data_IF_207563523512
#
_entry.id   IF_207563523512
#
_cell.length_a   1.000
_cell.length_b   1.000
_cell.length_c   1.000
_cell.angle_alpha   90.00
_cell.angle_beta   90.00
_cell.angle_gamma   90.00
#
_symmetry.space_group_name_H-M   'P 1'
#
loop_
_entity.id
_entity.type
_entity.pdbx_description
1 polymer ?
#
# COMPACT_ATOMS: atom_id res chain seq x y z
N UNK A 1 -56.57 -10.67 -15.53
CA UNK A 1 -55.44 -10.09 -16.71
C UNK A 1 -53.86 -10.72 -15.82
N UNK A 2 -53.65 -11.56 -15.92
CA UNK A 2 -52.05 -12.17 -15.59
C UNK A 2 -51.31 -11.10 -16.13
N UNK A 3 -50.25 -10.93 -15.59
CA UNK A 3 -48.85 -10.46 -16.03
C UNK A 3 -47.67 -11.06 -15.13
N UNK A 4 -47.03 -11.73 -15.86
CA UNK A 4 -45.95 -11.80 -14.84
C UNK A 4 -44.88 -11.19 -14.60
N UNK A 5 -44.75 -11.59 -12.90
CA UNK A 5 -43.60 -11.03 -11.79
C UNK A 5 -42.91 -12.39 -12.27
N UNK A 6 -42.42 -12.59 -13.26
CA UNK A 6 -41.09 -13.13 -13.01
C UNK A 6 -40.05 -13.01 -12.66
N UNK A 7 -39.06 -13.16 -11.11
CA UNK A 7 -38.13 -12.79 -10.57
C UNK A 7 -36.71 -12.83 -11.41
N UNK A 8 -36.67 -11.39 -11.85
CA UNK A 8 -35.49 -10.85 -13.05
C UNK A 8 -34.11 -12.10 -11.90
N UNK A 9 -33.66 -13.30 -12.45
CA UNK A 9 -32.30 -13.90 -12.44
C UNK A 9 -31.36 -12.68 -12.11
N UNK A 10 -30.33 -12.60 -10.92
CA UNK A 10 -29.37 -12.14 -10.76
C UNK A 10 -28.31 -12.40 -12.10
N UNK A 11 -28.27 -11.22 -13.49
CA UNK A 11 -26.81 -11.69 -14.13
C UNK A 11 -25.93 -11.96 -13.43
N UNK A 12 -25.03 -11.67 -12.57
CA UNK A 12 -23.89 -11.86 -11.93
C UNK A 12 -23.78 -13.24 -11.32
N UNK A 13 -25.30 -13.87 -10.49
CA UNK A 13 -25.16 -15.48 -9.81
C UNK A 13 -24.59 -15.94 -10.26
N UNK A 14 -23.60 -16.53 -11.29
CA UNK A 14 -22.68 -17.24 -11.82
C UNK A 14 -21.42 -17.12 -11.39
N UNK A 15 -21.19 -15.53 -11.69
CA UNK A 15 -20.06 -15.28 -11.25
C UNK A 15 -19.72 -15.09 -9.54
N UNK A 16 -20.53 -14.74 -8.71
CA UNK A 16 -20.84 -15.15 -7.56
C UNK A 16 -20.43 -16.85 -6.45
N UNK A 17 -21.01 -17.70 -7.44
CA UNK A 17 -20.95 -18.73 -7.41
C UNK A 17 -20.04 -19.68 -7.78
N UNK A 18 -18.90 -18.88 -9.07
CA UNK A 18 -17.87 -19.47 -9.12
C UNK A 18 -16.80 -19.15 -8.71
N UNK A 19 -17.08 -17.91 -7.70
CA UNK A 19 -16.23 -17.34 -6.41
C UNK A 19 -16.10 -17.88 -5.34
N UNK A 20 -17.66 -18.22 -5.15
CA UNK A 20 -17.80 -19.34 -3.90
C UNK A 20 -17.14 -20.42 -3.73
N UNK A 21 -17.53 -21.34 -5.09
CA UNK A 21 -16.92 -22.49 -5.62
C UNK A 21 -15.15 -22.35 -5.73
N UNK A 22 -14.87 -21.23 -5.85
CA UNK A 22 -12.96 -21.16 -6.09
C UNK A 22 -12.89 -20.88 -4.40
N UNK A 23 -13.54 -19.87 -3.32
CA UNK A 23 -13.12 -19.88 -1.69
C UNK A 23 -13.30 -21.40 -1.43
N UNK A 24 -14.30 -22.18 -1.55
CA UNK A 24 -14.20 -23.64 -0.80
C UNK A 24 -12.91 -24.42 -1.41
N UNK A 25 -12.15 -23.95 -3.00
CA UNK A 25 -11.37 -25.14 -2.94
C UNK A 25 -10.12 -24.49 -2.19
N UNK A 26 -10.58 -23.66 -1.88
CA UNK A 26 -9.08 -22.99 -1.54
C UNK A 26 -9.22 -23.59 0.37
N UNK A 27 -10.14 -23.69 0.52
CA UNK A 27 -10.38 -23.92 2.28
C UNK A 27 -10.04 -25.65 2.01
N UNK A 28 -10.76 -26.38 0.91
CA UNK A 28 -10.67 -27.62 0.74
C UNK A 28 -8.42 -28.54 0.69
N UNK A 29 -8.08 -27.63 -0.23
CA UNK A 29 -6.35 -27.71 -0.54
C UNK A 29 -5.71 -27.63 0.56
N UNK A 30 -6.66 -26.03 2.04
CA UNK A 30 -5.77 -26.33 2.71
C UNK A 30 -6.09 -26.97 3.73
N UNK A 31 -6.73 -27.67 4.46
CA UNK A 31 -7.68 -28.50 4.66
C UNK A 31 -6.48 -30.04 4.42
N UNK A 32 -6.11 -30.29 3.45
CA UNK A 32 -5.48 -31.67 2.94
C UNK A 32 -4.23 -31.52 3.15
N UNK A 33 -3.79 -30.12 3.00
CA UNK A 33 -2.09 -29.59 3.03
C UNK A 33 -1.83 -29.38 4.42
N UNK A 34 -2.71 -29.25 5.59
CA UNK A 34 -2.80 -28.78 6.93
C UNK A 34 -2.39 -30.72 7.41
N UNK A 35 -3.23 -31.56 7.01
CA UNK A 35 -3.39 -32.77 7.07
C UNK A 35 -2.25 -33.74 7.06
N UNK A 36 -1.59 -33.06 5.70
CA UNK A 36 -0.36 -33.95 5.60
C UNK A 36 0.87 -33.46 6.18
N UNK A 37 0.54 -32.21 6.46
CA UNK A 37 2.00 -31.44 7.30
C UNK A 37 2.21 -32.20 8.91
N UNK A 38 0.55 -32.28 9.25
CA UNK A 38 0.62 -32.84 10.42
C UNK A 38 0.84 -34.63 10.94
N UNK A 39 0.66 -34.94 9.72
CA UNK A 39 1.01 -36.52 9.18
C UNK A 39 2.63 -36.13 9.46
N UNK A 40 3.29 -35.97 8.46
CA UNK A 40 4.43 -35.73 8.54
C UNK A 40 5.53 -35.30 9.63
N UNK A 41 4.77 -34.80 10.83
CA UNK A 41 5.43 -33.82 11.78
C UNK A 41 5.96 -32.72 11.18
N UNK A 42 5.79 -31.36 10.39
CA UNK A 42 6.82 -30.52 9.39
C UNK A 42 5.73 -29.70 10.35
N UNK A 43 6.66 -28.26 10.17
CA UNK A 43 6.29 -27.08 10.89
C UNK A 43 5.02 -26.85 10.06
N UNK A 44 3.89 -25.84 10.45
CA UNK A 44 2.58 -25.61 9.61
C UNK A 44 3.05 -24.22 9.51
N UNK A 45 3.37 -23.52 8.54
CA UNK A 45 3.75 -22.10 7.92
C UNK A 45 3.34 -22.01 6.57
N UNK A 46 3.25 -21.22 6.58
CA UNK A 46 2.91 -20.34 4.72
C UNK A 46 3.58 -20.85 3.65
N UNK A 47 4.70 -20.62 3.91
CA UNK A 47 6.11 -21.84 3.20
C UNK A 47 5.57 -23.49 3.02
N UNK A 48 5.60 -23.86 4.14
CA UNK A 48 5.50 -25.46 4.16
C UNK A 48 4.39 -25.28 3.58
N UNK A 49 3.21 -24.86 3.39
CA UNK A 49 1.69 -24.98 3.00
C UNK A 49 1.55 -24.86 1.67
N UNK A 50 2.55 -23.62 0.93
CA UNK A 50 2.61 -23.72 -0.46
C UNK A 50 3.16 -24.77 -0.99
N UNK A 51 4.32 -25.49 -0.32
CA UNK A 51 5.03 -26.09 -1.00
C UNK A 51 4.09 -27.53 -0.83
N UNK A 52 3.50 -27.61 0.31
CA UNK A 52 2.89 -28.85 0.30
C UNK A 52 1.89 -28.92 -0.88
N UNK A 53 0.62 -27.98 -0.86
CA UNK A 53 -0.38 -28.11 -1.66
C UNK A 53 0.25 -28.21 -3.28
N UNK A 54 1.58 -27.98 -3.60
CA UNK A 54 1.96 -27.53 -4.87
C UNK A 54 2.49 -29.23 -5.44
N UNK A 55 2.68 -30.24 -4.03
CA UNK A 55 2.95 -31.76 -4.17
C UNK A 55 1.63 -32.27 -4.16
N UNK A 56 0.93 -31.92 -3.33
CA UNK A 56 -0.28 -32.74 -3.23
C UNK A 56 -1.43 -32.61 -4.93
N UNK A 57 -1.09 -31.41 -5.45
CA UNK A 57 -1.98 -31.29 -6.99
C UNK A 57 -0.99 -30.64 -8.00
N UNK A 58 -0.52 -31.68 -8.71
CA UNK A 58 0.64 -31.55 -9.84
C UNK A 58 -0.24 -30.50 -10.78
N UNK A 59 1.00 -29.49 -10.89
CA UNK A 59 0.08 -28.44 -11.50
C UNK A 59 0.23 -27.21 -11.40
N UNK A 60 -0.48 -27.54 -9.94
CA UNK A 60 -0.99 -26.37 -9.15
C UNK A 60 -0.03 -25.46 -8.48
N UNK A 61 0.24 -24.37 -8.58
CA UNK A 61 1.51 -23.24 -8.12
C UNK A 61 1.50 -23.34 -6.59
N UNK A 62 0.46 -24.30 -5.63
CA UNK A 62 0.43 -24.22 -4.14
C UNK A 62 0.30 -22.61 -4.05
N UNK A 63 -0.88 -22.64 -2.69
CA UNK A 63 -1.36 -21.36 -2.05
C UNK A 63 -0.58 -20.93 -1.67
N UNK A 64 -0.57 -19.65 -2.13
CA UNK A 64 0.06 -18.66 -1.10
C UNK A 64 -0.26 -17.95 0.10
N UNK A 65 0.49 -17.04 0.52
CA UNK A 65 -0.28 -17.26 1.91
C UNK A 65 -1.43 -16.20 1.52
N UNK A 66 -0.92 -14.97 0.44
CA UNK A 66 -2.16 -13.90 -0.35
C UNK A 66 -3.06 -14.65 -0.39
N UNK A 67 -3.38 -15.72 -0.99
CA UNK A 67 -4.36 -16.53 -1.61
C UNK A 67 -5.13 -16.85 -0.46
N UNK A 68 -4.56 -17.07 0.49
CA UNK A 68 -5.07 -18.08 1.64
C UNK A 68 -5.66 -16.53 2.55
N UNK A 69 -5.22 -15.34 2.96
CA UNK A 69 -5.52 -14.30 3.61
C UNK A 69 -6.81 -13.75 2.97
N UNK A 70 -6.76 -13.89 1.86
CA UNK A 70 -7.82 -12.96 1.09
C UNK A 70 -9.62 -13.95 0.90
N UNK A 71 -9.28 -15.10 1.80
CA UNK A 71 -10.66 -15.77 1.75
C UNK A 71 -10.48 -15.82 3.40
N UNK A 72 -11.10 -15.41 4.26
CA UNK A 72 -11.63 -15.35 5.38
C UNK A 72 -11.88 -16.95 6.20
N UNK A 73 -12.50 -17.70 5.65
CA UNK A 73 -12.71 -18.89 6.39
C UNK A 73 -11.08 -19.68 6.15
N UNK A 74 -10.09 -19.70 4.70
CA UNK A 74 -9.21 -20.18 4.46
C UNK A 74 -8.18 -19.30 5.77
N UNK A 75 -8.07 -18.31 5.89
CA UNK A 75 -7.03 -17.76 6.87
C UNK A 75 -7.60 -18.02 8.40
N UNK A 76 -8.51 -18.25 8.48
CA UNK A 76 -9.08 -18.60 10.41
C UNK A 76 -8.41 -20.40 10.48
N UNK A 77 -8.61 -20.91 9.47
CA UNK A 77 -8.13 -22.12 9.72
C UNK A 77 -6.29 -22.32 9.41
N UNK A 78 -6.34 -21.67 8.60
CA UNK A 78 -4.30 -21.22 8.91
C UNK A 78 -4.06 -20.80 10.02
N UNK A 79 -5.24 -19.77 11.08
CA UNK A 79 -4.30 -19.13 11.96
C UNK A 79 -4.32 -20.51 13.58
N UNK A 80 -5.68 -21.48 13.14
CA UNK A 80 -5.70 -22.38 14.20
C UNK A 80 -4.68 -23.52 13.98
N UNK A 81 -4.51 -23.86 13.04
CA UNK A 81 -3.30 -24.96 12.18
C UNK A 81 -1.76 -24.18 12.71
N UNK A 82 -1.30 -23.08 12.43
CA UNK A 82 0.18 -23.02 12.16
C UNK A 82 1.03 -22.44 13.46
N UNK A 83 2.01 -22.94 13.73
CA UNK A 83 2.46 -22.77 14.78
C UNK A 83 3.26 -21.86 14.90
N UNK A 84 3.13 -20.57 14.27
CA UNK A 84 3.45 -19.64 15.16
C UNK A 84 1.84 -18.91 15.98
N UNK A 85 0.85 -19.54 15.98
CA UNK A 85 0.00 -19.16 16.99
C UNK A 85 -0.33 -20.08 17.95
N UNK A 86 -0.07 -21.31 17.52
CA UNK A 86 0.08 -22.49 18.70
C UNK A 86 0.72 -22.49 19.92
N UNK A 87 1.62 -21.65 19.76
CA UNK A 87 3.18 -21.66 20.82
C UNK A 87 2.53 -20.46 21.78
N UNK A 88 1.20 -19.59 21.49
CA UNK A 88 1.11 -18.25 22.21
C UNK A 88 0.06 -19.07 22.83
N UNK A 89 -0.38 -20.30 23.09
CA UNK A 89 -2.23 -20.49 23.85
C UNK A 89 -1.69 -21.62 25.22
N UNK A 90 -1.02 -21.67 25.76
CA UNK A 90 -0.60 -22.42 27.04
C UNK A 90 0.23 -21.39 27.84
N UNK A 91 -0.66 -20.62 28.74
CA UNK A 91 0.54 -19.96 30.05
C UNK A 91 0.54 -18.81 30.26
N UNK A 92 1.15 -18.92 28.98
CA UNK A 92 2.26 -17.44 28.89
C UNK A 92 1.11 -16.36 28.39
N UNK A 93 0.24 -15.78 28.00
CA UNK A 93 -0.19 -14.69 27.84
C UNK A 93 -0.43 -13.81 29.22
N UNK A 94 -0.76 -14.32 30.23
CA UNK A 94 -1.10 -13.67 31.30
C UNK A 94 0.58 -13.24 32.03
N UNK A 95 1.41 -13.54 31.56
CA UNK A 95 2.72 -13.20 32.09
C UNK A 95 3.19 -12.06 30.73
N UNK A 96 3.27 -12.19 29.73
CA UNK A 96 3.64 -10.97 28.99
C UNK A 96 3.00 -9.89 29.53
N UNK A 97 1.57 -9.87 29.49
CA UNK A 97 0.55 -8.64 30.28
C UNK A 97 1.60 -7.95 31.45
N UNK A 98 1.96 -8.58 32.16
CA UNK A 98 3.04 -7.92 33.31
C UNK A 98 4.48 -7.07 32.88
N UNK A 99 4.96 -8.17 32.09
CA UNK A 99 6.46 -7.63 32.00
C UNK A 99 6.37 -6.70 30.49
N UNK A 100 5.43 -6.25 29.85
CA UNK A 100 5.17 -4.92 28.71
C UNK A 100 5.29 -3.58 29.55
N UNK A 101 5.07 -3.95 31.14
CA UNK A 101 4.67 -2.47 31.66
C UNK A 101 6.00 -1.74 32.29
N UNK A 102 7.17 -2.91 32.16
CA UNK A 102 8.45 -2.81 32.67
C UNK A 102 10.19 -2.77 31.39
N UNK A 103 9.20 -2.85 30.03
CA UNK A 103 10.26 -2.78 29.51
C UNK A 103 9.90 -2.02 27.86
N UNK A 104 9.57 -0.74 28.58
CA UNK A 104 9.53 0.65 27.50
C UNK A 104 11.27 0.87 26.83
N UNK A 105 11.96 0.99 27.72
CA UNK A 105 12.86 1.83 28.21
C UNK A 105 14.37 0.27 26.66
N UNK A 106 14.41 -0.17 26.00
CA UNK A 106 15.48 -0.53 25.46
C UNK A 106 14.77 -1.08 23.54
N UNK A 107 14.96 -0.11 22.57
CA UNK A 107 14.40 -1.04 21.41
C UNK A 107 15.49 -0.58 20.43
N UNK A 108 16.01 -1.79 19.98
CA UNK A 108 16.97 -1.67 19.03
C UNK A 108 16.74 -1.03 17.76
N UNK A 109 17.50 -0.34 17.36
CA UNK A 109 17.37 0.96 15.82
C UNK A 109 16.51 -0.02 14.68
N UNK A 110 15.59 -0.37 14.27
CA UNK A 110 15.49 -1.08 13.28
C UNK A 110 15.43 0.29 11.56
N UNK A 111 16.33 -0.47 11.03
CA UNK A 111 16.74 -0.10 10.05
C UNK A 111 15.26 -0.22 9.05
N UNK A 112 15.50 1.27 7.83
CA UNK A 112 14.41 1.43 7.29
C UNK A 112 12.83 1.62 8.16
N UNK A 113 13.08 2.65 9.11
CA UNK A 113 11.56 2.46 9.00
C UNK A 113 10.75 4.16 8.63
N UNK A 114 9.81 3.57 7.85
CA UNK A 114 9.71 4.52 7.06
C UNK A 114 8.36 5.50 8.33
N UNK A 115 8.69 7.45 7.90
CA UNK A 115 8.30 8.09 8.91
C UNK A 115 6.42 7.86 8.24
N UNK A 116 6.17 8.06 7.37
CA UNK A 116 4.88 7.78 6.94
C UNK A 116 4.03 6.99 7.12
N UNK A 117 4.40 5.41 7.55
CA UNK A 117 3.50 4.41 8.59
C UNK A 117 3.20 4.73 9.95
N UNK A 118 3.92 6.08 10.53
CA UNK A 118 3.01 6.33 11.71
C UNK A 118 2.07 7.62 11.85
N UNK A 119 1.28 7.50 10.75
CA UNK A 119 0.53 8.25 10.45
C UNK A 119 -0.77 7.46 10.26
N UNK A 120 -1.86 8.05 10.90
CA UNK A 120 -3.10 7.51 10.39
C UNK A 120 -3.26 8.31 9.16
N UNK A 121 -4.38 7.54 8.43
CA UNK A 121 -4.82 7.82 6.84
C UNK A 121 -5.40 9.57 6.96
N UNK A 122 -6.17 10.08 8.63
CA UNK A 122 -6.61 11.41 8.18
C UNK A 122 -5.38 12.10 8.22
N UNK A 123 -4.25 11.96 9.09
CA UNK A 123 -3.24 12.74 9.23
C UNK A 123 -2.39 13.13 7.75
N UNK A 124 -2.28 11.66 7.07
CA UNK A 124 -1.69 11.65 5.93
C UNK A 124 -2.14 12.09 4.50
N UNK A 125 -3.32 12.30 4.67
CA UNK A 125 -4.48 13.02 3.38
C UNK A 125 -4.16 14.59 4.07
N UNK A 126 -4.21 14.93 4.98
CA UNK A 126 -4.08 16.37 6.05
C UNK A 126 -2.85 16.88 5.69
N UNK A 127 -1.67 16.40 5.74
CA UNK A 127 -0.49 16.49 5.74
C UNK A 127 -0.22 16.61 3.63
N UNK A 128 -0.52 15.81 2.79
CA UNK A 128 -1.00 16.06 1.77
C UNK A 128 -1.19 17.52 1.27
N UNK A 129 -2.35 17.50 1.36
CA UNK A 129 -3.57 18.72 1.03
C UNK A 129 -2.38 19.99 1.09
N UNK A 130 -1.79 20.29 2.60
CA UNK A 130 -0.79 20.91 2.86
C UNK A 130 0.13 21.01 2.25
N UNK A 131 0.43 20.20 1.67
CA UNK A 131 1.99 20.24 1.30
C UNK A 131 1.56 20.81 -0.36
N UNK A 132 0.63 20.50 -0.62
CA UNK A 132 0.30 20.83 -1.90
C UNK A 132 -0.42 21.93 -2.33
N UNK A 133 -0.91 22.72 -1.01
CA UNK A 133 -0.93 24.16 -1.00
C UNK A 133 0.17 24.89 -1.24
N UNK A 134 1.55 24.60 -0.05
CA UNK A 134 2.49 24.94 -0.11
C UNK A 134 2.80 25.20 -1.57
N UNK A 135 2.73 24.01 -2.34
CA UNK A 135 4.07 23.50 -4.08
C UNK A 135 3.03 24.57 -4.50
N UNK A 136 1.82 24.76 -4.53
CA UNK A 136 1.33 25.64 -5.51
C UNK A 136 1.67 27.35 -5.43
N UNK A 137 1.99 27.67 -3.69
CA UNK A 137 2.24 28.61 -3.53
C UNK A 137 3.84 29.27 -3.83
N UNK A 138 4.92 28.54 -3.68
CA UNK A 138 5.70 28.22 -4.46
C UNK A 138 5.66 28.24 -6.39
N UNK A 139 5.09 27.59 -7.11
CA UNK A 139 4.69 27.53 -8.44
C UNK A 139 4.34 29.20 -8.42
N UNK A 140 3.15 29.49 -7.85
CA UNK A 140 3.14 31.29 -7.86
C UNK A 140 4.28 32.28 -7.92
N UNK A 141 5.07 31.97 -7.11
CA UNK A 141 6.27 32.42 -6.31
C UNK A 141 7.45 32.56 -7.66
N UNK A 142 7.37 31.39 -8.00
CA UNK A 142 8.90 31.51 -8.97
C UNK A 142 8.18 31.92 -10.45
N UNK A 143 6.52 31.85 -10.78
CA UNK A 143 6.05 32.38 -11.82
C UNK A 143 6.44 34.36 -11.51
N UNK A 144 6.06 34.70 -10.68
CA UNK A 144 6.33 36.03 -10.22
C UNK A 144 7.46 36.55 -10.76
N UNK A 145 8.31 36.03 -9.80
CA UNK A 145 10.07 36.13 -10.05
C UNK A 145 10.67 36.22 -11.19
N UNK A 146 10.12 35.16 -11.91
CA UNK A 146 10.28 35.05 -13.86
C UNK A 146 9.69 35.47 -14.76
N UNK A 147 8.53 36.48 -14.27
CA UNK A 147 8.19 37.25 -14.78
C UNK A 147 9.05 38.72 -14.59
N UNK A 148 9.09 39.20 -13.21
CA UNK A 148 10.19 40.30 -12.95
C UNK A 148 11.29 40.72 -13.63
N UNK A 149 12.02 39.10 -13.56
CA UNK A 149 13.23 38.88 -14.25
C UNK A 149 13.33 39.50 -16.15
N UNK A 150 12.30 39.02 -16.19
CA UNK A 150 11.87 39.50 -17.62
C UNK A 150 11.61 40.55 -18.07
N UNK A 151 11.06 41.39 -16.89
CA UNK A 151 10.93 42.87 -17.44
C UNK A 151 11.79 43.69 -16.84
N UNK A 152 12.60 43.17 -15.99
CA UNK A 152 14.53 43.86 -15.19
C UNK A 152 14.72 43.64 -16.91
N UNK A 153 15.16 42.74 -17.54
CA UNK A 153 16.16 41.97 -18.97
C UNK A 153 15.30 43.25 -19.81
N UNK A 154 14.30 43.08 -19.71
CA UNK A 154 13.19 44.06 -21.08
C UNK A 154 13.92 45.73 -21.46
N UNK A 155 13.68 45.85 -19.94
CA UNK A 155 14.32 47.79 -18.96
C UNK A 155 15.94 47.84 -19.47
N UNK A 156 16.70 47.02 -19.26
CA UNK A 156 17.99 47.26 -19.60
C UNK A 156 18.28 47.03 -20.98
N UNK A 157 17.58 46.23 -21.47
CA UNK A 157 17.92 46.22 -23.14
C UNK A 157 17.32 48.07 -23.93
N UNK A 158 16.51 48.36 -23.39
CA UNK A 158 15.96 49.55 -23.54
C UNK A 158 16.85 50.98 -23.36
N UNK A 159 17.54 50.53 -22.02
CA UNK A 159 18.55 51.57 -21.54
C UNK A 159 19.57 51.54 -22.46
N UNK A 160 20.13 50.44 -22.70
CA UNK A 160 21.35 50.14 -23.38
C UNK A 160 20.90 50.46 -25.06
N UNK A 161 19.92 50.78 -25.75
CA UNK A 161 20.11 51.01 -26.81
C UNK A 161 19.74 52.65 -26.85
N UNK A 162 18.99 53.08 -25.69
CA UNK A 162 18.69 54.23 -25.19
C UNK A 162 20.04 55.29 -25.13
N UNK A 163 21.68 54.46 -24.43
CA UNK A 163 22.54 54.83 -24.46
C UNK A 163 23.08 54.99 -26.14
N UNK A 164 22.98 53.80 -26.28
CA UNK A 164 23.99 53.65 -27.86
C UNK A 164 23.64 55.09 -28.86
N UNK A 165 21.97 54.98 -28.28
CA UNK A 165 21.70 56.07 -29.60
C UNK A 165 22.30 57.48 -29.16
N UNK A 166 22.56 57.62 -27.75
CA UNK A 166 22.82 58.92 -27.30
C UNK A 166 24.16 59.08 -27.62
N UNK A 167 25.02 58.22 -27.65
CA UNK A 167 26.52 58.31 -28.23
C UNK A 167 26.64 58.28 -29.40
N UNK A 168 25.99 58.06 -30.10
CA UNK A 168 26.08 58.07 -31.29
C UNK A 168 25.61 59.94 -32.03
N UNK A 169 24.69 59.97 -31.40
CA UNK A 169 24.35 61.36 -31.28
C UNK A 169 25.52 62.61 -31.27
N UNK A 170 25.80 61.80 -29.82
CA UNK A 170 27.08 63.11 -29.55
C UNK A 170 28.60 62.81 -30.53
N UNK A 171 28.79 61.63 -30.75
CA UNK A 171 29.72 61.32 -31.90
C UNK A 171 29.76 61.75 -32.90
N UNK A 172 28.78 62.43 -33.47
CA UNK A 172 28.31 62.87 -34.91
C UNK A 172 28.12 64.51 -34.52
N UNK A 173 28.86 65.55 -33.86
CA UNK A 173 27.79 66.79 -34.04
C UNK A 173 27.56 67.53 -35.44
N UNK A 174 26.69 67.79 -35.50
CA UNK A 174 27.02 68.15 -37.28
C UNK A 174 27.58 69.87 -37.19
#
# INVERSE_FOLDING_TARGET
MSNDDQPREDPFSHLRQRASERADRTVERLRAAIAALRAANQKITAESLKQMTRQLEPGFAGLSFQVIRRNPRAYELYQQAADAFTRSSTADEVRRKRRRARRVTRRAPHAAYDPLQRLDKRDLVRRIRTLEEELEAEHRRRGALAYDQQALLARLLRLETEIILLDADRSHPG
#
